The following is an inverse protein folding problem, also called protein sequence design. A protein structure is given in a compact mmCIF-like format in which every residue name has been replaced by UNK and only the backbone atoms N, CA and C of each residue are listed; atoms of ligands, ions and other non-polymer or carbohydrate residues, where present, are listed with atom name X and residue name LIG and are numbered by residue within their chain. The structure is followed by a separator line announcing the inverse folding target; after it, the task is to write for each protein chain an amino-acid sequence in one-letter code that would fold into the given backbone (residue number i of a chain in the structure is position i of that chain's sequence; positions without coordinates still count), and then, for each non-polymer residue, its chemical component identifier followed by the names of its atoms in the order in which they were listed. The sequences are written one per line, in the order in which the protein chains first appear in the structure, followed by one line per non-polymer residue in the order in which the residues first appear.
data_IF_040258762764
#
_entry.id   IF_040258762764
#
_cell.length_a   1.000
_cell.length_b   1.000
_cell.length_c   1.000
_cell.angle_alpha   90.00
_cell.angle_beta   90.00
_cell.angle_gamma   90.00
#
_symmetry.space_group_name_H-M   'P 1'
#
loop_
_entity.id
_entity.type
_entity.pdbx_description
1 polymer ?
#
# COMPACT_ATOMS: atom_id res chain seq x y z
N UNK A 1 -1.37 -29.85 21.31
CA UNK A 1 -2.92 -28.49 21.19
C UNK A 1 -3.09 -29.22 19.50
N UNK A 2 -4.81 -29.77 20.05
CA UNK A 2 -5.03 -30.28 18.53
C UNK A 2 -5.47 -29.07 17.57
N UNK A 3 -5.85 -29.30 15.98
CA UNK A 3 -6.17 -28.69 14.84
C UNK A 3 -7.59 -28.31 15.31
N UNK A 4 -8.59 -28.68 15.96
CA UNK A 4 -9.93 -28.43 16.48
C UNK A 4 -9.80 -27.77 17.63
N UNK A 5 -8.66 -27.73 18.34
CA UNK A 5 -8.87 -26.70 19.52
C UNK A 5 -8.23 -25.27 19.18
N UNK A 6 -7.53 -24.95 17.70
CA UNK A 6 -7.49 -23.86 17.08
C UNK A 6 -8.18 -23.49 16.36
N UNK A 7 -9.12 -24.38 15.64
CA UNK A 7 -10.72 -24.03 15.13
C UNK A 7 -11.47 -23.27 15.87
N UNK A 8 -11.50 -23.78 17.24
CA UNK A 8 -12.26 -23.22 17.99
C UNK A 8 -12.26 -21.98 18.62
N UNK A 9 -10.37 -22.12 18.91
CA UNK A 9 -10.43 -20.40 19.27
C UNK A 9 -9.90 -19.29 18.32
N UNK A 10 -10.26 -19.93 16.97
CA UNK A 10 -10.32 -19.01 16.08
C UNK A 10 -11.58 -18.40 15.67
N UNK A 11 -12.71 -19.71 16.21
CA UNK A 11 -14.13 -19.34 15.68
C UNK A 11 -14.98 -18.30 16.95
N UNK A 12 -14.08 -18.17 18.34
CA UNK A 12 -14.50 -17.25 19.17
C UNK A 12 -14.01 -16.33 18.85
N UNK A 13 -12.68 -16.08 18.65
CA UNK A 13 -12.29 -14.89 18.26
C UNK A 13 -13.08 -14.18 17.31
N UNK A 14 -13.29 -14.64 16.33
CA UNK A 14 -14.41 -13.99 15.37
C UNK A 14 -16.02 -13.57 15.62
N UNK A 15 -16.29 -14.44 16.40
CA UNK A 15 -18.13 -14.05 17.05
C UNK A 15 -17.55 -13.28 17.92
N UNK A 16 -16.57 -13.06 18.94
CA UNK A 16 -16.88 -12.65 20.63
C UNK A 16 -15.72 -11.95 20.99
N UNK A 17 -14.43 -12.02 20.14
CA UNK A 17 -12.66 -11.05 19.97
C UNK A 17 -12.76 -10.08 19.79
N UNK A 18 -11.47 -9.91 20.05
CA UNK A 18 -11.10 -8.32 18.94
C UNK A 18 -10.96 -8.47 17.82
N UNK A 19 -11.14 -9.70 17.04
CA UNK A 19 -11.28 -9.83 15.44
C UNK A 19 -12.37 -9.25 14.98
N UNK A 20 -13.55 -9.29 15.83
CA UNK A 20 -14.99 -8.88 15.29
C UNK A 20 -14.68 -7.37 15.25
N UNK A 21 -14.12 -6.74 15.86
CA UNK A 21 -14.02 -4.96 16.18
C UNK A 21 -12.64 -4.60 15.41
N UNK A 22 -11.32 -5.33 14.59
CA UNK A 22 -10.86 -4.81 13.46
C UNK A 22 -11.51 -4.56 12.47
N UNK A 23 -11.42 -2.85 12.42
CA UNK A 23 -11.99 -2.34 11.42
C UNK A 23 -10.87 -2.17 10.44
N UNK A 24 -10.98 -2.69 9.62
CA UNK A 24 -9.35 -2.78 8.31
C UNK A 24 -10.28 -1.72 6.93
N UNK A 25 -9.67 -0.29 7.39
CA UNK A 25 -10.16 0.27 6.14
C UNK A 25 -9.78 0.40 4.81
N UNK A 26 -11.09 0.67 4.20
CA UNK A 26 -10.79 0.30 2.78
C UNK A 26 -9.72 1.03 2.30
N UNK A 27 -8.95 -0.01 0.93
CA UNK A 27 -7.88 0.39 0.49
C UNK A 27 -8.07 1.65 -0.66
N UNK A 28 -7.52 3.13 -0.49
CA UNK A 28 -7.34 3.99 -1.19
C UNK A 28 -7.54 3.68 -3.28
N UNK A 29 -8.88 3.95 -3.42
CA UNK A 29 -8.56 3.86 -5.08
C UNK A 29 -7.17 4.10 -6.08
N UNK A 30 -6.51 5.44 -5.55
CA UNK A 30 -5.58 5.84 -6.47
C UNK A 30 -4.41 4.81 -5.91
N UNK A 31 -4.39 4.10 -4.85
CA UNK A 31 -3.20 3.39 -4.76
C UNK A 31 -3.85 1.42 -5.34
N UNK A 32 -4.99 1.51 -5.24
CA UNK A 32 -5.67 0.33 -6.39
C UNK A 32 -4.92 0.81 -8.07
N UNK A 33 -5.71 1.86 -8.56
CA UNK A 33 -5.00 2.97 -9.74
C UNK A 33 -3.57 2.45 -9.97
N UNK A 34 -2.81 3.11 -9.28
CA UNK A 34 -1.68 3.30 -9.34
C UNK A 34 -0.72 1.64 -9.73
N UNK A 35 -1.22 0.66 -8.33
CA UNK A 35 -0.97 -0.90 -8.06
C UNK A 35 -1.37 -2.04 -9.43
N UNK A 36 -2.39 -0.99 -10.62
CA UNK A 36 -3.13 -1.82 -11.81
C UNK A 36 -2.09 -1.58 -12.86
N UNK A 37 -1.80 -0.34 -12.96
CA UNK A 37 -1.20 0.44 -13.92
C UNK A 37 0.37 -0.44 -14.14
N UNK A 38 1.21 -0.38 -12.60
CA UNK A 38 2.30 -0.72 -12.37
C UNK A 38 2.50 -2.49 -12.64
N UNK A 39 1.68 -3.03 -12.72
CA UNK A 39 1.25 -4.40 -13.08
C UNK A 39 1.19 -4.60 -14.55
N UNK A 40 0.99 -3.98 -15.55
CA UNK A 40 1.23 -4.12 -16.40
C UNK A 40 2.34 -4.56 -17.01
N UNK A 41 2.37 -5.22 -18.50
CA UNK A 41 3.71 -5.52 -18.54
C UNK A 41 4.52 -4.65 -19.71
N UNK A 42 3.69 -3.90 -20.11
CA UNK A 42 4.22 -2.60 -20.59
C UNK A 42 3.56 -1.36 -19.66
N UNK A 43 4.08 -0.91 -18.53
CA UNK A 43 3.86 0.45 -17.64
C UNK A 43 4.10 1.59 -18.38
N UNK A 44 2.92 2.93 -18.52
CA UNK A 44 3.39 4.01 -19.43
C UNK A 44 3.69 4.47 -17.54
N UNK A 45 4.77 5.44 -17.87
CA UNK A 45 5.19 6.15 -16.73
C UNK A 45 4.43 7.17 -16.46
N UNK A 46 3.94 8.21 -17.69
CA UNK A 46 3.21 9.18 -17.30
C UNK A 46 1.65 9.30 -16.53
N UNK A 47 1.23 8.00 -16.73
CA UNK A 47 0.10 7.94 -16.08
C UNK A 47 0.21 7.22 -14.49
N UNK A 48 1.52 6.52 -14.51
CA UNK A 48 1.70 6.24 -12.79
C UNK A 48 2.26 8.09 -12.12
N UNK A 49 2.45 8.73 -12.65
CA UNK A 49 3.33 10.26 -12.51
C UNK A 49 1.83 10.88 -12.50
N UNK A 50 1.09 11.14 -13.20
CA UNK A 50 -0.28 11.42 -12.72
C UNK A 50 -0.88 11.05 -11.65
N UNK A 51 -1.40 9.66 -11.78
CA UNK A 51 -1.83 8.99 -10.62
C UNK A 51 -1.33 9.42 -9.51
N UNK A 52 0.29 9.69 -9.52
CA UNK A 52 0.96 9.74 -7.91
C UNK A 52 1.01 10.96 -7.64
N UNK A 53 0.81 12.56 -8.77
CA UNK A 53 0.83 13.65 -8.50
C UNK A 53 -1.00 13.81 -7.88
N UNK A 54 -1.78 12.91 -8.05
CA UNK A 54 -2.97 13.48 -7.91
C UNK A 54 -3.21 13.40 -6.09
N UNK A 55 -2.34 12.87 -5.42
CA UNK A 55 -2.28 12.67 -3.95
C UNK A 55 -0.59 12.60 -2.99
N UNK A 56 -1.03 14.56 -2.37
CA UNK A 56 -0.14 14.75 -1.91
C UNK A 56 0.81 14.09 -0.83
N UNK A 57 0.03 13.50 -0.25
CA UNK A 57 0.85 11.81 0.60
C UNK A 57 1.97 11.04 -0.02
N UNK A 58 1.14 10.60 -1.20
CA UNK A 58 1.73 9.77 -2.25
C UNK A 58 2.81 10.27 -2.90
N UNK A 59 2.67 11.49 -3.03
CA UNK A 59 3.96 12.08 -3.87
C UNK A 59 4.86 12.56 -2.72
N UNK A 60 4.64 13.04 -1.65
CA UNK A 60 5.85 13.20 -0.93
C UNK A 60 6.47 11.90 -0.44
N UNK A 61 5.86 11.05 -0.24
CA UNK A 61 6.42 9.33 0.17
C UNK A 61 7.36 8.91 -1.22
N UNK A 62 6.74 8.95 -2.11
CA UNK A 62 7.61 9.03 -3.13
C UNK A 62 8.99 9.80 -3.26
N UNK A 63 8.80 11.29 -3.37
CA UNK A 63 9.86 11.70 -2.82
C UNK A 63 11.02 11.58 -1.90
N UNK A 64 10.52 10.93 -1.34
CA UNK A 64 11.40 10.79 -0.10
C UNK A 64 12.27 9.70 -0.38
N UNK A 65 11.38 8.78 -0.94
CA UNK A 65 12.12 7.49 -1.10
C UNK A 65 13.41 7.49 -2.12
N UNK A 66 13.20 8.04 -3.53
CA UNK A 66 13.54 8.51 -4.25
C UNK A 66 15.25 9.44 -3.81
N UNK A 67 15.10 10.32 -3.01
CA UNK A 67 15.60 11.52 -2.23
C UNK A 67 16.91 10.71 -1.12
N UNK A 68 16.32 9.09 -0.82
CA UNK A 68 16.96 8.46 0.13
C UNK A 68 18.08 7.91 -0.47
N UNK A 69 19.05 7.60 0.84
CA UNK A 69 20.76 7.18 0.33
C UNK A 69 20.64 5.70 -0.29
N UNK A 70 19.41 4.99 -0.47
CA UNK A 70 19.08 3.72 -1.57
C UNK A 70 19.13 4.56 -2.95
N UNK A 71 18.34 5.43 -3.28
CA UNK A 71 18.80 5.95 -4.98
C UNK A 71 20.17 6.87 -4.91
N UNK A 72 20.73 7.07 -4.18
CA UNK A 72 22.15 7.79 -4.38
C UNK A 72 22.12 8.67 -5.20
N UNK A 73 20.96 9.29 -5.48
CA UNK A 73 20.88 10.31 -6.19
C UNK A 73 22.05 11.54 -6.19
N UNK A 74 22.97 12.01 -7.49
CA UNK A 74 23.56 13.17 -7.01
C UNK A 74 23.18 14.54 -7.18
N UNK A 75 21.20 14.62 -7.30
CA UNK A 75 20.69 15.68 -7.31
C UNK A 75 19.11 15.77 -6.83
N UNK A 76 18.84 16.00 -6.01
CA UNK A 76 17.76 16.08 -5.25
C UNK A 76 16.28 15.78 -6.61
N UNK A 77 15.40 14.70 -6.34
CA UNK A 77 13.89 15.32 -7.11
C UNK A 77 13.32 15.59 -6.31
N UNK A 78 12.24 16.58 -7.24
CA UNK A 78 11.61 17.93 -6.31
C UNK A 78 10.14 17.68 -7.31
N UNK A 79 10.29 17.01 -8.06
CA UNK A 79 8.60 16.64 -8.93
C UNK A 79 8.36 15.16 -9.11
N UNK A 80 7.68 14.52 -9.10
CA UNK A 80 6.89 13.04 -9.18
C UNK A 80 7.39 13.28 -10.80
#
# INVERSE_FOLDING_TARGET
MSVADIDRELERARSDGPVRDIVIPPCPDLLTALRKEVALADPDPNEIARIAASDVAMAAALLRIVNSPLYARARPAATV
#
